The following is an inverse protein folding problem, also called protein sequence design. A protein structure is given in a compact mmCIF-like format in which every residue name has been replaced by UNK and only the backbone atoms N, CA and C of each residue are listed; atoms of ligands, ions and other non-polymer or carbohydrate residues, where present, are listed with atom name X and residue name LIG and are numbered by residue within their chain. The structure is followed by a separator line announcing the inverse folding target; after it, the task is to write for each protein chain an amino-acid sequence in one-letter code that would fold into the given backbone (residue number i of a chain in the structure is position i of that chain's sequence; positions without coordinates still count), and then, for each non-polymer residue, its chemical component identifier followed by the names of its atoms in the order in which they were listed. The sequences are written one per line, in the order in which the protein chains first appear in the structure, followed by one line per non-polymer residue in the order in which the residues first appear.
data_IF_082865421795
#
_entry.id   IF_082865421795
#
_cell.length_a   1.000
_cell.length_b   1.000
_cell.length_c   1.000
_cell.angle_alpha   90.00
_cell.angle_beta   90.00
_cell.angle_gamma   90.00
#
_symmetry.space_group_name_H-M   'P 1'
#
loop_
_entity.id
_entity.type
_entity.pdbx_description
1 polymer ?
#
# COMPACT_ATOMS: atom_id res chain seq x y z
N UNK A 1 11.40 -27.34 8.07
CA UNK A 1 10.42 -27.49 6.56
C UNK A 1 9.46 -26.45 6.50
N UNK A 2 8.76 -26.19 7.70
CA UNK A 2 7.57 -25.02 7.75
C UNK A 2 8.21 -23.97 7.54
N UNK A 3 9.65 -23.49 7.93
CA UNK A 3 10.29 -21.64 7.35
C UNK A 3 10.59 -21.60 6.31
N UNK A 4 11.26 -23.05 5.48
CA UNK A 4 11.44 -22.78 4.17
C UNK A 4 10.22 -22.98 3.09
N UNK A 5 9.21 -23.56 3.48
CA UNK A 5 8.47 -23.82 2.74
C UNK A 5 7.16 -22.26 2.77
N UNK A 6 7.21 -21.54 3.82
CA UNK A 6 6.75 -20.64 4.15
C UNK A 6 7.34 -19.27 3.37
N UNK A 7 9.02 -19.58 3.22
CA UNK A 7 9.94 -18.27 2.35
C UNK A 7 9.49 -18.86 0.95
N UNK A 8 9.23 -20.12 0.89
CA UNK A 8 8.82 -20.13 -1.28
C UNK A 8 7.73 -19.77 -1.17
N UNK A 9 7.02 -20.10 -0.48
CA UNK A 9 5.47 -19.23 -0.60
C UNK A 9 5.10 -17.83 -1.45
N UNK A 10 5.85 -17.06 0.03
CA UNK A 10 6.12 -15.84 0.26
C UNK A 10 6.74 -15.32 -0.88
N UNK A 11 7.77 -15.63 -1.19
CA UNK A 11 8.33 -15.66 -2.68
C UNK A 11 7.43 -15.14 -4.03
N UNK A 12 6.34 -16.64 -4.22
CA UNK A 12 5.70 -16.59 -5.33
C UNK A 12 4.55 -15.87 -5.56
N UNK A 13 4.23 -15.55 -4.15
CA UNK A 13 3.19 -14.48 -3.75
C UNK A 13 3.89 -12.69 -4.38
N UNK A 14 4.88 -12.82 -3.43
CA UNK A 14 5.54 -11.43 -4.25
C UNK A 14 6.01 -11.51 -5.55
N UNK A 15 6.24 -12.16 -6.65
CA UNK A 15 6.40 -12.38 -7.81
C UNK A 15 5.26 -11.98 -8.85
N UNK A 16 3.74 -13.12 -8.39
CA UNK A 16 2.52 -12.82 -8.86
C UNK A 16 2.27 -11.17 -9.01
N UNK A 17 2.56 -10.67 -7.74
CA UNK A 17 1.97 -9.35 -7.15
C UNK A 17 2.49 -8.33 -8.03
N UNK A 18 3.91 -8.07 -7.79
CA UNK A 18 4.94 -7.65 -8.60
C UNK A 18 4.90 -7.74 -9.94
N UNK A 19 5.07 -8.45 -10.58
CA UNK A 19 4.52 -9.17 -12.15
C UNK A 19 3.50 -8.07 -12.35
N UNK A 20 2.11 -8.62 -11.90
CA UNK A 20 1.14 -8.46 -12.35
C UNK A 20 0.93 -6.41 -12.35
N UNK A 21 1.35 -6.16 -11.12
CA UNK A 21 1.19 -4.63 -10.66
C UNK A 21 2.32 -3.90 -12.17
N UNK A 22 3.21 -4.40 -12.27
CA UNK A 22 4.37 -3.84 -13.46
C UNK A 22 3.73 -3.91 -14.62
N UNK A 23 3.40 -4.85 -14.78
CA UNK A 23 2.13 -4.76 -16.46
C UNK A 23 0.99 -4.06 -16.40
N UNK A 24 0.71 -3.92 -15.49
CA UNK A 24 -0.66 -2.75 -15.45
C UNK A 24 0.10 -1.42 -14.88
N UNK A 25 1.32 -1.05 -14.22
CA UNK A 25 1.94 0.08 -14.52
C UNK A 25 1.99 0.76 -15.79
N UNK A 26 2.83 -0.29 -16.49
CA UNK A 26 3.65 -0.42 -17.88
C UNK A 26 2.58 0.06 -18.96
N UNK A 27 1.82 -0.90 -18.73
CA UNK A 27 0.29 -0.06 -19.49
C UNK A 27 -0.17 0.81 -19.55
N UNK A 28 0.48 1.80 -18.62
CA UNK A 28 -0.33 3.61 -18.66
C UNK A 28 0.53 4.28 -19.15
N UNK A 29 0.29 5.04 -19.64
CA UNK A 29 1.33 6.23 -20.34
C UNK A 29 1.86 6.79 -19.54
N UNK A 30 3.00 7.91 -19.99
CA UNK A 30 4.04 8.54 -19.26
C UNK A 30 2.93 9.65 -18.96
N UNK A 31 3.91 10.54 -17.86
CA UNK A 31 2.56 11.44 -16.81
C UNK A 31 1.38 11.03 -16.54
N UNK A 32 0.87 9.86 -17.08
CA UNK A 32 -0.37 9.50 -15.91
C UNK A 32 -0.11 9.56 -14.32
N UNK A 33 -1.17 9.82 -13.42
CA UNK A 33 -0.79 9.92 -12.19
C UNK A 33 -1.58 9.03 -12.18
N UNK A 34 0.04 8.37 -10.88
CA UNK A 34 -0.52 7.19 -9.95
C UNK A 34 -0.62 7.55 -8.58
N UNK A 35 -1.81 6.69 -7.64
CA UNK A 35 -1.27 7.12 -6.38
C UNK A 35 -1.31 5.58 -5.62
N UNK A 36 0.17 5.19 -4.96
CA UNK A 36 0.26 4.30 -4.25
C UNK A 36 -0.55 4.67 -2.53
N UNK A 37 -1.25 3.77 -1.90
CA UNK A 37 -1.46 4.16 -0.43
C UNK A 37 -1.79 2.33 0.17
N UNK A 38 -0.79 3.12 1.63
CA UNK A 38 -0.43 1.35 2.16
C UNK A 38 -2.39 1.72 3.10
N UNK A 39 -2.44 0.32 3.24
CA UNK A 39 -3.47 0.49 4.09
C UNK A 39 -3.46 0.08 5.91
N UNK A 40 -2.52 -0.65 6.66
CA UNK A 40 -2.54 -0.65 7.75
C UNK A 40 -1.97 0.96 8.37
N UNK A 41 -2.66 1.41 9.27
CA UNK A 41 -2.35 2.82 10.11
C UNK A 41 -2.09 4.11 8.96
N UNK A 42 -2.57 3.68 7.54
CA UNK A 42 -2.37 4.77 6.50
C UNK A 42 -4.02 4.83 6.27
N UNK A 43 -4.67 3.95 6.11
CA UNK A 43 -6.64 4.60 5.57
C UNK A 43 -7.33 3.24 6.82
N UNK A 44 -6.46 2.78 7.05
CA UNK A 44 -7.48 1.98 8.57
C UNK A 44 -6.73 1.88 9.73
N UNK A 45 -7.45 2.00 10.71
CA UNK A 45 -6.74 2.17 12.27
C UNK A 45 -6.35 0.53 12.90
N UNK A 46 -5.51 -0.27 12.02
CA UNK A 46 -5.40 -0.99 12.12
C UNK A 46 -4.86 -1.71 13.94
N UNK A 47 -4.16 -1.16 14.32
CA UNK A 47 -3.40 -1.19 15.51
C UNK A 47 -2.96 -2.72 15.51
N UNK A 48 -2.25 -3.26 14.34
CA UNK A 48 -2.04 -4.82 14.51
C UNK A 48 -3.15 -5.76 14.59
N UNK A 49 -4.48 -5.65 14.32
CA UNK A 49 -5.38 -5.93 13.69
C UNK A 49 -4.81 -6.89 12.57
N UNK A 50 -5.49 -8.24 12.76
CA UNK A 50 -5.02 -9.39 11.41
C UNK A 50 -6.38 -9.32 10.45
N UNK A 51 -7.72 -9.08 10.65
CA UNK A 51 -9.04 -9.02 10.24
C UNK A 51 -9.44 -7.48 10.10
N UNK A 52 -9.35 -6.65 8.83
CA UNK A 52 -10.29 -5.75 8.55
C UNK A 52 -11.97 -5.34 9.10
N UNK A 53 -12.38 -6.58 9.16
CA UNK A 53 -14.10 -6.63 9.57
C UNK A 53 -14.57 -5.46 10.45
N UNK A 54 -13.69 -5.53 11.77
CA UNK A 54 -13.81 -4.54 12.74
C UNK A 54 -13.05 -2.92 13.02
N UNK A 55 -12.08 -3.22 11.99
CA UNK A 55 -11.09 -1.95 12.10
C UNK A 55 -11.56 -0.73 11.76
N UNK A 56 -11.81 0.42 12.31
CA UNK A 56 -12.34 1.59 12.34
C UNK A 56 -11.60 2.45 10.46
N UNK A 57 -12.01 2.86 9.90
CA UNK A 57 -11.33 3.84 8.67
C UNK A 57 -10.80 4.83 9.35
N UNK A 58 -9.95 5.86 8.93
CA UNK A 58 -9.68 6.92 9.09
C UNK A 58 -10.00 7.59 8.17
N UNK A 59 -11.68 8.58 8.07
CA UNK A 59 -12.88 9.19 7.47
C UNK A 59 -11.82 9.65 6.30
N UNK A 60 -10.92 10.74 6.98
CA UNK A 60 -10.24 11.79 6.08
C UNK A 60 -9.94 11.06 5.16
N UNK A 61 -8.80 10.64 5.02
CA UNK A 61 -8.06 9.86 4.36
C UNK A 61 -8.66 8.62 3.37
N UNK A 62 -9.99 8.01 3.86
CA UNK A 62 -10.52 7.70 2.91
C UNK A 62 -11.43 8.48 1.74
N UNK A 63 -11.36 9.35 2.27
CA UNK A 63 -11.67 11.01 1.31
C UNK A 63 -10.90 10.92 0.45
N UNK A 64 -9.80 11.57 0.80
CA UNK A 64 -8.29 11.36 0.38
C UNK A 64 -8.21 10.70 -1.05
N UNK A 65 -8.01 9.26 -0.35
CA UNK A 65 -8.08 8.24 -1.37
C UNK A 65 -9.22 8.51 -3.04
N UNK A 66 -10.17 8.76 -2.53
CA UNK A 66 -11.27 8.80 -3.43
C UNK A 66 -11.48 9.99 -4.46
N UNK A 67 -10.92 11.27 -3.67
CA UNK A 67 -10.38 12.37 -4.10
C UNK A 67 -9.54 12.51 -4.91
N UNK A 68 -8.03 10.88 -5.11
CA UNK A 68 -7.01 11.04 -5.88
C UNK A 68 -7.80 9.54 -7.25
N UNK A 69 -8.84 9.10 -6.84
CA UNK A 69 -9.34 8.02 -7.88
C UNK A 69 -9.76 9.04 -8.50
N UNK A 70 -10.45 10.27 -8.60
CA UNK A 70 -10.54 11.06 -9.47
C UNK A 70 -9.70 11.56 -10.69
N UNK A 71 -8.60 12.20 -10.12
CA UNK A 71 -7.40 11.94 -10.74
C UNK A 71 -6.32 11.85 -11.42
N UNK A 72 -6.49 10.22 -11.29
CA UNK A 72 -5.19 9.14 -11.89
C UNK A 72 -6.09 7.56 -10.82
N UNK A 73 -4.80 6.53 -11.55
CA UNK A 73 -5.32 5.24 -10.87
C UNK A 73 -4.52 5.13 -9.42
N UNK A 74 -5.47 4.48 -8.71
CA UNK A 74 -5.07 4.22 -7.19
C UNK A 74 -4.92 2.57 -6.95
N UNK A 75 -3.61 2.45 -6.35
CA UNK A 75 -3.10 1.35 -6.13
C UNK A 75 -3.08 1.05 -4.22
N UNK A 76 -3.34 -0.16 -3.96
CA UNK A 76 -3.46 -0.04 -2.34
C UNK A 76 -2.40 -1.37 -2.53
N UNK A 77 -1.11 -0.77 -1.82
CA UNK A 77 -0.09 -1.46 -1.43
C UNK A 77 0.49 -1.97 -0.30
N UNK A 78 -0.29 -2.92 -0.23
CA UNK A 78 0.06 -3.29 1.92
C UNK A 78 1.00 -4.26 1.93
N UNK A 79 1.59 -4.69 3.17
CA UNK A 79 2.46 -6.14 3.42
C UNK A 79 1.53 -6.75 4.30
N UNK A 80 0.63 -7.09 4.45
CA UNK A 80 -0.60 -7.95 5.12
C UNK A 80 -0.42 -9.46 4.46
N UNK A 81 -0.93 -9.80 5.46
CA UNK A 81 -0.56 -11.32 4.85
C UNK A 81 -1.77 -11.64 4.07
N UNK A 82 -1.41 -12.52 3.11
CA UNK A 82 -2.25 -12.76 1.89
C UNK A 82 -3.47 -13.69 2.22
N UNK A 83 -3.09 -14.36 3.23
CA UNK A 83 -4.76 -15.22 3.78
C UNK A 83 -5.93 -14.19 3.82
N UNK A 84 -5.75 -12.97 4.58
CA UNK A 84 -6.61 -11.73 4.63
C UNK A 84 -6.98 -11.01 3.50
N UNK A 85 -6.81 -11.47 2.00
CA UNK A 85 -7.06 -10.66 1.11
C UNK A 85 -8.60 -10.87 0.85
N UNK A 86 -9.72 -11.71 1.15
CA UNK A 86 -10.86 -11.88 1.20
C UNK A 86 -11.25 -10.88 1.74
N UNK A 87 -11.17 -10.55 2.94
CA UNK A 87 -11.57 -9.42 3.91
C UNK A 87 -11.09 -8.59 3.72
N UNK A 88 -9.84 -7.78 3.18
CA UNK A 88 -9.35 -6.42 2.99
C UNK A 88 -9.76 -6.06 1.71
N UNK A 89 -10.19 -6.88 0.54
CA UNK A 89 -11.26 -6.77 -0.47
C UNK A 89 -12.49 -6.28 0.05
N UNK A 90 -13.65 -7.04 0.58
CA UNK A 90 -14.27 -6.62 1.51
C UNK A 90 -14.41 -5.55 2.29
N UNK A 91 -13.84 -5.22 2.54
CA UNK A 91 -13.55 -3.86 3.70
C UNK A 91 -13.31 -2.80 2.73
N UNK A 92 -12.29 -2.53 1.79
CA UNK A 92 -12.53 -1.43 0.74
C UNK A 92 -13.95 -1.26 0.05
N UNK A 93 -14.35 -2.46 -0.35
CA UNK A 93 -15.85 -2.22 -0.97
C UNK A 93 -16.75 -1.66 -0.45
N UNK A 94 -16.78 -1.99 1.05
CA UNK A 94 -17.90 -1.28 2.25
C UNK A 94 -17.23 -0.22 2.12
N UNK A 95 -15.98 0.26 2.42
CA UNK A 95 -15.73 1.94 2.14
C UNK A 95 -16.01 2.97 0.86
N UNK A 96 -16.62 1.93 -0.12
CA UNK A 96 -16.97 2.58 -1.06
C UNK A 96 -15.86 2.43 -2.23
N UNK A 97 -15.31 1.71 -2.81
CA UNK A 97 -14.36 1.49 -3.57
C UNK A 97 -14.88 0.37 -4.55
N UNK A 98 -15.46 0.74 -5.64
CA UNK A 98 -16.07 -0.16 -6.62
C UNK A 98 -14.71 -1.31 -6.90
N UNK A 99 -15.40 -2.07 -7.67
CA UNK A 99 -14.82 -3.43 -8.12
C UNK A 99 -13.99 -2.69 -9.04
N UNK A 100 -12.51 -3.16 -9.25
CA UNK A 100 -12.36 -2.64 -10.77
C UNK A 100 -11.91 -1.15 -10.67
N UNK A 101 -12.23 -0.46 -9.51
CA UNK A 101 -11.97 1.05 -9.74
C UNK A 101 -10.46 1.41 -8.85
N UNK A 102 -9.64 -0.03 -8.12
CA UNK A 102 -8.62 0.26 -8.23
C UNK A 102 -7.81 -1.19 -7.85
N UNK A 103 -6.44 -1.54 -7.81
CA UNK A 103 -5.79 -2.46 -7.63
C UNK A 103 -5.44 -2.59 -6.26
N UNK A 104 -5.03 -4.19 -6.17
CA UNK A 104 -5.05 -4.50 -4.52
C UNK A 104 -3.87 -5.28 -4.26
N UNK A 105 -2.71 -4.90 -3.99
CA UNK A 105 -1.61 -5.52 -3.99
C UNK A 105 -1.00 -6.07 -2.91
N UNK A 106 -1.03 -7.41 -2.47
CA UNK A 106 -0.10 -7.91 -1.53
C UNK A 106 1.24 -8.37 -1.80
N UNK A 107 1.89 -7.73 -0.22
CA UNK A 107 3.70 -8.10 -0.67
C UNK A 107 3.70 -8.77 0.93
N UNK A 108 4.92 -9.30 0.97
CA UNK A 108 5.65 -10.38 2.05
C UNK A 108 6.02 -9.28 3.41
N UNK A 109 6.49 -8.21 2.89
CA UNK A 109 7.17 -7.12 3.76
C UNK A 109 7.34 -5.47 2.95
N UNK A 110 7.40 -4.89 3.86
CA UNK A 110 7.60 -3.43 3.00
C UNK A 110 8.29 -3.22 1.98
N UNK A 111 9.76 -3.47 2.16
CA UNK A 111 10.63 -3.53 1.25
C UNK A 111 10.70 -4.26 0.17
N UNK A 112 9.36 -5.05 -0.44
CA UNK A 112 9.35 -5.69 -1.51
C UNK A 112 8.52 -4.26 -2.46
N UNK A 113 7.62 -3.75 -1.68
CA UNK A 113 7.00 -2.23 -2.32
C UNK A 113 7.75 -1.50 -3.09
N UNK A 114 9.01 -1.36 -2.68
CA UNK A 114 10.05 -0.50 -3.65
C UNK A 114 10.12 -0.86 -5.29
N UNK A 115 9.96 -2.22 -5.24
CA UNK A 115 10.12 -2.80 -6.78
C UNK A 115 9.01 -2.39 -7.48
N UNK A 116 7.97 -2.35 -6.73
CA UNK A 116 6.68 -1.76 -7.81
C UNK A 116 6.79 -0.25 -7.92
N UNK A 117 7.22 0.72 -6.57
CA UNK A 117 7.24 2.01 -6.99
C UNK A 117 8.23 2.73 -7.89
N UNK A 118 9.45 1.70 -7.79
CA UNK A 118 10.41 2.28 -8.93
C UNK A 118 10.29 1.73 -10.35
N UNK A 119 9.26 0.74 -10.43
CA UNK A 119 9.03 0.42 -11.82
C UNK A 119 8.00 1.83 -12.15
N UNK A 120 6.92 1.68 -11.24
CA UNK A 120 6.26 3.27 -11.98
C UNK A 120 7.38 4.42 -11.97
N UNK A 121 8.27 4.71 -11.10
CA UNK A 121 9.18 5.86 -11.20
C UNK A 121 9.99 6.46 -12.48
N UNK A 122 10.35 4.86 -12.68
CA UNK A 122 11.60 4.35 -13.64
C UNK A 122 10.73 4.92 -15.15
N UNK A 123 9.04 4.31 -15.24
CA UNK A 123 8.34 4.53 -16.14
C UNK A 123 7.94 6.03 -16.79
N UNK A 124 8.10 6.72 -16.01
CA UNK A 124 7.85 8.54 -16.12
C UNK A 124 6.59 8.66 -15.72
N UNK A 125 5.76 8.29 -14.61
CA UNK A 125 4.55 8.25 -14.46
C UNK A 125 4.87 9.44 -12.79
N UNK A 126 3.88 10.17 -12.72
CA UNK A 126 3.28 10.89 -11.77
C UNK A 126 3.28 10.49 -10.77
N UNK A 127 4.27 10.08 -9.79
CA UNK A 127 3.64 8.97 -8.57
C UNK A 127 3.47 9.65 -7.44
N UNK A 128 2.79 9.17 -6.58
CA UNK A 128 2.36 9.67 -4.97
C UNK A 128 2.29 8.53 -4.17
N UNK A 129 3.02 8.82 -3.04
CA UNK A 129 2.65 7.41 -2.10
C UNK A 129 2.27 7.77 -0.96
N UNK A 130 1.55 7.19 0.16
CA UNK A 130 1.19 6.96 1.45
C UNK A 130 1.30 5.74 2.11
N UNK A 131 2.08 6.32 2.94
CA UNK A 131 2.05 5.15 3.58
C UNK A 131 3.45 5.17 5.58
N UNK A 132 2.53 4.85 6.39
CA UNK A 132 3.28 5.34 7.58
C UNK A 132 4.33 4.90 7.89
N UNK A 133 5.13 3.90 7.28
CA UNK A 133 6.02 2.74 7.17
C UNK A 133 6.81 2.67 8.45
N UNK A 134 5.70 2.61 9.12
CA UNK A 134 6.11 1.96 10.69
C UNK A 134 5.42 0.59 11.13
N UNK A 135 5.86 0.32 12.35
CA UNK A 135 5.45 -0.98 13.43
C UNK A 135 5.35 -0.78 15.06
N UNK A 136 4.85 -1.74 15.34
CA UNK A 136 4.63 -1.73 16.65
C UNK A 136 3.91 -0.66 17.78
N UNK A 137 2.79 -0.05 16.64
CA UNK A 137 1.53 0.98 17.34
C UNK A 137 0.83 0.62 18.64
N UNK A 138 0.69 -0.45 18.90
CA UNK A 138 0.17 -1.61 19.73
C UNK A 138 0.43 -1.04 21.31
N UNK A 139 2.21 -0.68 21.10
CA UNK A 139 2.99 -0.47 22.36
C UNK A 139 2.87 1.02 22.59
N UNK A 140 2.55 1.82 21.56
CA UNK A 140 3.06 3.36 22.16
C UNK A 140 3.93 3.72 21.10
N UNK A 141 5.00 2.89 20.83
CA UNK A 141 6.24 2.98 20.33
C UNK A 141 6.38 3.18 18.66
N UNK A 142 6.58 4.72 18.24
CA UNK A 142 6.51 4.31 16.74
C UNK A 142 7.92 3.95 16.34
N UNK A 143 8.05 2.92 15.65
CA UNK A 143 9.64 2.02 14.94
C UNK A 143 9.23 2.78 13.58
N UNK A 144 10.07 3.45 13.20
CA UNK A 144 9.92 3.41 11.73
C UNK A 144 10.88 2.59 11.04
N UNK A 145 10.30 1.80 9.81
CA UNK A 145 11.47 1.60 8.91
C UNK A 145 12.46 2.43 7.76
N UNK A 146 13.44 2.96 8.51
CA UNK A 146 14.38 3.75 8.26
C UNK A 146 15.18 3.49 6.75
N UNK A 147 15.40 2.17 6.91
CA UNK A 147 15.61 2.14 5.36
C UNK A 147 15.35 2.23 3.99
N UNK A 148 14.09 1.60 4.29
CA UNK A 148 12.82 1.36 3.48
C UNK A 148 12.56 2.97 3.28
N UNK A 149 12.39 3.82 3.91
CA UNK A 149 11.80 5.30 3.99
C UNK A 149 13.15 5.90 3.03
N UNK A 150 14.13 5.60 3.13
CA UNK A 150 15.42 6.24 2.34
C UNK A 150 15.87 5.65 0.63
N UNK A 151 15.11 4.80 0.72
CA UNK A 151 15.13 3.87 -0.50
C UNK A 151 14.39 5.04 -1.18
N UNK A 152 12.88 4.74 -0.48
CA UNK A 152 11.80 5.38 -1.44
C UNK A 152 12.01 6.78 -1.79
N UNK A 153 12.45 7.61 -0.89
CA UNK A 153 12.95 9.10 -0.94
C UNK A 153 13.80 9.26 -2.16
N UNK A 154 14.54 8.25 -2.22
CA UNK A 154 15.39 8.04 -3.34
C UNK A 154 15.28 8.12 -5.01
N UNK A 155 13.88 7.84 -5.17
CA UNK A 155 12.98 7.79 -5.86
C UNK A 155 12.65 8.71 -6.23
N UNK A 156 11.93 9.15 -7.94
CA UNK A 156 11.72 10.46 -8.17
C UNK A 156 10.04 10.40 -8.13
N UNK A 157 9.82 9.95 -6.71
CA UNK A 157 8.55 10.28 -6.26
C UNK A 157 7.99 10.90 -5.30
N UNK A 158 6.88 11.54 -5.01
CA UNK A 158 6.18 12.08 -3.97
C UNK A 158 5.58 11.30 -2.66
N UNK A 159 6.76 11.12 -2.12
CA UNK A 159 6.10 9.86 -0.68
C UNK A 159 5.77 11.10 0.55
N UNK A 160 4.54 10.48 0.86
CA UNK A 160 4.10 10.94 1.95
C UNK A 160 3.76 10.29 3.11
N UNK A 161 4.72 10.30 4.06
CA UNK A 161 5.13 9.79 5.47
C UNK A 161 4.24 9.65 6.46
N UNK A 162 3.75 9.66 7.80
CA UNK A 162 2.76 9.62 8.95
C UNK A 162 2.33 11.26 9.05
N UNK A 163 3.95 11.40 8.95
CA UNK A 163 4.11 13.41 9.52
C UNK A 163 3.13 14.06 8.67
N UNK A 164 2.91 13.54 7.31
CA UNK A 164 2.54 14.55 6.22
C UNK A 164 0.95 14.06 6.22
N UNK A 165 0.50 13.26 7.09
CA UNK A 165 -1.36 12.82 7.08
C UNK A 165 -1.84 12.30 8.28
N UNK A 166 -0.67 12.75 9.62
CA UNK A 166 -1.36 11.92 10.69
C UNK A 166 -2.90 13.01 10.69
N UNK A 167 -3.07 14.57 10.99
CA UNK A 167 -4.10 15.17 10.71
C UNK A 167 -5.05 14.60 10.20
N UNK A 168 -4.85 14.28 9.07
CA UNK A 168 -6.08 13.17 8.55
C UNK A 168 -6.72 11.72 9.20
N UNK A 169 -5.58 11.93 10.11
CA UNK A 169 -6.37 10.02 11.20
C UNK A 169 -7.17 10.46 12.36
N UNK A 170 -7.39 11.50 12.23
CA UNK A 170 -8.77 12.08 13.78
C UNK A 170 -9.69 11.65 13.47
#
# INVERSE_FOLDING_TARGET
MKKVLKKLFGGFVDDYFISNASKKILSLGPSNKIFFFDIDNTIADTQGAKHLTLVKEFPLMIDLVKEKAQEGKVFFLTARNITTFPSTMQWLVKKGFGKGSFELIFLTTPAKKIKILHTAATHGLDVEYYDDLCYNHEYGEIKKYDQVINEVKSLKIRYKGIDDFRHLQQ
#
